data_IF_852200981863
#
_entry.id   IF_852200981863
#
_cell.length_a   1.000
_cell.length_b   1.000
_cell.length_c   1.000
_cell.angle_alpha   90.00
_cell.angle_beta   90.00
_cell.angle_gamma   90.00
#
_symmetry.space_group_name_H-M   'P 1'
#
loop_
_entity.id
_entity.type
_entity.pdbx_description
1 polymer ?
#
# COMPACT_ATOMS: atom_id res chain seq x y z
N UNK A 1 3.37 3.80 6.19
CA UNK A 1 4.75 4.72 6.17
C UNK A 1 5.54 4.23 6.72
N UNK A 2 5.51 4.32 7.89
CA UNK A 2 6.70 3.19 8.67
C UNK A 2 6.91 1.92 8.52
N UNK A 3 6.24 1.15 8.47
CA UNK A 3 5.87 -0.10 8.37
C UNK A 3 6.47 -0.49 7.02
N UNK A 4 6.18 0.23 6.32
CA UNK A 4 6.63 -0.06 4.86
C UNK A 4 8.16 0.32 4.44
N UNK A 5 8.31 1.59 5.23
CA UNK A 5 10.19 1.81 4.87
C UNK A 5 10.79 0.66 5.90
N UNK A 6 10.20 0.07 6.59
CA UNK A 6 11.14 -1.10 7.67
C UNK A 6 10.86 -2.38 6.48
N UNK A 7 9.44 -2.38 5.80
CA UNK A 7 10.05 -4.13 5.20
C UNK A 7 10.90 -3.60 4.27
N UNK A 8 10.81 -2.47 3.47
CA UNK A 8 11.77 -2.36 2.20
C UNK A 8 13.27 -2.38 2.41
N UNK A 9 13.44 -1.62 3.77
CA UNK A 9 15.10 -1.97 4.62
C UNK A 9 15.39 -3.48 4.71
N UNK A 10 14.53 -3.81 4.83
CA UNK A 10 14.63 -5.41 5.26
C UNK A 10 15.05 -6.73 4.49
N UNK A 11 13.90 -6.40 3.38
CA UNK A 11 14.13 -6.68 1.46
C UNK A 11 15.30 -6.13 0.62
N UNK A 12 16.34 -4.79 1.68
CA UNK A 12 17.74 -4.32 1.08
C UNK A 12 18.59 -4.95 1.43
N UNK A 13 18.41 -5.18 3.04
CA UNK A 13 19.28 -6.69 4.00
C UNK A 13 19.44 -7.59 2.75
N UNK A 14 18.60 -8.08 3.08
CA UNK A 14 18.39 -9.55 2.57
C UNK A 14 18.79 -10.02 0.89
N UNK A 15 18.51 -8.61 0.18
CA UNK A 15 19.47 -8.74 -1.10
C UNK A 15 20.74 -8.28 -1.19
N UNK A 16 21.31 -7.42 0.01
CA UNK A 16 22.70 -7.33 0.00
C UNK A 16 23.05 -8.39 -0.05
N UNK A 17 22.84 -8.85 1.24
CA UNK A 17 23.38 -10.62 2.14
C UNK A 17 23.70 -11.57 0.92
N UNK A 18 22.60 -11.84 0.18
CA UNK A 18 22.47 -12.57 -0.79
C UNK A 18 22.86 -12.61 -2.65
N UNK A 19 22.81 -11.41 -2.77
CA UNK A 19 22.98 -11.42 -4.02
C UNK A 19 23.60 -9.88 -4.38
N UNK A 20 24.66 -9.67 -3.55
CA UNK A 20 25.78 -7.93 -3.90
C UNK A 20 26.45 -8.72 -4.98
N UNK A 21 26.42 -9.93 -5.68
CA UNK A 21 27.06 -10.00 -7.07
C UNK A 21 26.79 -9.35 -7.67
N UNK A 22 25.66 -9.58 -8.20
CA UNK A 22 24.21 -9.22 -9.12
C UNK A 22 24.29 -8.13 -8.97
N UNK A 23 23.85 -6.97 -8.35
CA UNK A 23 23.68 -5.64 -7.82
C UNK A 23 24.61 -4.89 -8.87
N UNK A 24 25.02 -5.48 -10.42
CA UNK A 24 25.57 -4.59 -11.09
C UNK A 24 24.68 -3.72 -12.18
N UNK A 25 25.23 -2.78 -12.44
CA UNK A 25 24.56 -1.91 -13.48
C UNK A 25 24.83 -2.70 -14.77
N UNK A 26 22.86 -2.52 -15.50
CA UNK A 26 23.30 -3.29 -17.11
C UNK A 26 24.27 -2.25 -18.10
N UNK A 27 23.99 -0.54 -17.66
CA UNK A 27 25.24 0.00 -18.66
C UNK A 27 26.19 0.14 -18.34
N UNK A 28 26.74 0.07 -16.92
CA UNK A 28 28.13 -0.03 -16.81
C UNK A 28 29.28 -0.41 -16.43
N UNK A 29 28.36 -2.02 -15.87
CA UNK A 29 28.57 -3.01 -15.14
C UNK A 29 29.15 -2.85 -13.45
N UNK A 30 29.07 -1.21 -13.17
CA UNK A 30 29.34 -0.34 -11.84
C UNK A 30 28.44 -1.25 -11.20
N UNK A 31 29.22 -1.50 -9.79
CA UNK A 31 28.11 -2.20 -8.68
C UNK A 31 27.64 -0.98 -7.54
N UNK A 32 26.07 -0.87 -8.24
CA UNK A 32 25.53 -0.24 -7.13
C UNK A 32 25.17 -0.11 -6.03
N UNK A 33 25.62 -1.83 -5.42
CA UNK A 33 25.24 -2.27 -3.92
C UNK A 33 26.97 -2.53 -3.23
N UNK A 34 28.00 -1.68 -3.23
CA UNK A 34 28.98 -1.87 -2.46
C UNK A 34 28.71 -1.92 -0.92
N UNK A 35 28.19 -0.77 -0.46
CA UNK A 35 27.69 -0.71 0.45
C UNK A 35 26.56 -0.66 0.99
N UNK A 36 25.79 -0.84 2.05
CA UNK A 36 24.60 -1.02 2.73
C UNK A 36 23.55 0.55 1.78
N UNK A 37 24.31 1.33 2.53
CA UNK A 37 23.82 3.09 2.28
C UNK A 37 23.13 2.91 1.11
N UNK A 38 24.55 2.35 -0.06
CA UNK A 38 24.20 2.83 -1.54
C UNK A 38 22.90 1.93 -1.69
N UNK A 39 23.23 0.42 -1.36
CA UNK A 39 22.15 -0.38 -1.70
C UNK A 39 20.75 0.24 -1.62
N UNK A 40 20.34 0.71 -0.20
CA UNK A 40 18.81 1.33 0.18
C UNK A 40 18.82 2.91 -0.55
N UNK A 41 19.75 3.50 -1.02
CA UNK A 41 19.55 4.51 -1.39
C UNK A 41 18.96 4.45 -3.15
N UNK A 42 19.74 3.28 -3.71
CA UNK A 42 19.69 2.59 -5.48
C UNK A 42 18.40 2.28 -5.01
N UNK A 43 17.85 1.53 -4.15
CA UNK A 43 16.37 0.55 -4.16
C UNK A 43 15.63 1.57 -3.65
N UNK A 44 15.85 2.75 -2.97
CA UNK A 44 14.83 3.57 -2.66
C UNK A 44 14.25 4.79 -4.09
N UNK A 45 15.48 5.50 -4.60
CA UNK A 45 15.29 6.04 -5.90
C UNK A 45 15.01 5.36 -6.33
N UNK A 46 15.57 4.32 -7.10
CA UNK A 46 15.19 3.96 -8.63
C UNK A 46 14.50 2.62 -8.46
N UNK A 47 14.42 1.96 -7.07
CA UNK A 47 13.91 0.44 -7.36
C UNK A 47 12.40 0.54 -7.33
N UNK A 48 11.92 1.96 -6.80
CA UNK A 48 10.62 1.91 -6.35
C UNK A 48 9.92 2.55 -7.17
N UNK A 49 10.65 3.14 -8.20
CA UNK A 49 10.26 3.98 -9.57
C UNK A 49 10.26 3.43 -10.82
N UNK A 50 11.19 2.34 -10.89
CA UNK A 50 10.90 1.26 -11.72
C UNK A 50 9.58 0.42 -11.90
N UNK A 51 8.87 0.17 -12.32
CA UNK A 51 7.61 -0.53 -12.87
C UNK A 51 7.92 -1.59 -12.65
N UNK A 52 8.73 -2.56 -12.98
CA UNK A 52 9.13 -4.20 -12.50
C UNK A 52 10.11 -4.34 -11.27
N UNK A 53 10.07 -3.06 -10.29
CA UNK A 53 10.81 -3.33 -9.41
C UNK A 53 12.25 -3.15 -9.28
N UNK A 54 13.40 -3.41 -8.44
CA UNK A 54 14.71 -3.42 -8.42
C UNK A 54 14.94 -4.07 -9.60
N UNK A 55 14.27 -5.90 -9.58
CA UNK A 55 14.81 -6.98 -10.96
C UNK A 55 15.14 -5.99 -12.30
N UNK A 56 14.41 -4.86 -12.56
CA UNK A 56 14.64 -4.39 -13.95
C UNK A 56 15.42 -3.56 -14.24
N UNK A 57 16.40 -3.57 -13.00
CA UNK A 57 17.34 -2.53 -13.17
C UNK A 57 19.05 -3.37 -13.04
N UNK A 58 18.57 -4.54 -12.80
CA UNK A 58 19.71 -5.55 -12.47
C UNK A 58 20.12 -6.12 -13.95
N UNK A 59 21.30 -6.82 -14.06
CA UNK A 59 22.10 -7.99 -14.37
C UNK A 59 21.35 -9.12 -14.92
N UNK A 60 20.98 -9.51 -15.93
CA UNK A 60 20.11 -10.75 -15.81
C UNK A 60 21.10 -12.07 -15.53
N UNK A 61 20.32 -13.09 -15.07
CA UNK A 61 20.64 -14.24 -14.43
C UNK A 61 21.05 -15.18 -15.77
N UNK A 62 22.08 -15.71 -16.18
CA UNK A 62 21.88 -16.91 -16.82
C UNK A 62 21.08 -18.06 -16.52
N UNK A 63 20.17 -18.77 -17.32
CA UNK A 63 19.17 -19.84 -17.48
C UNK A 63 20.46 -21.11 -16.92
N UNK A 64 20.40 -21.60 -15.08
CA UNK A 64 21.57 -22.72 -15.02
C UNK A 64 22.33 -22.32 -13.73
N UNK A 65 22.09 -21.22 -13.36
CA UNK A 65 22.79 -20.41 -12.16
C UNK A 65 22.26 -21.36 -10.97
N UNK A 66 22.54 -21.94 -9.90
CA UNK A 66 21.92 -22.78 -8.69
C UNK A 66 21.24 -21.66 -8.14
N UNK A 67 21.30 -20.59 -8.14
CA UNK A 67 20.47 -19.47 -7.35
C UNK A 67 19.77 -18.52 -8.26
N UNK A 68 19.43 -19.24 -9.43
CA UNK A 68 18.51 -18.34 -10.77
C UNK A 68 17.42 -18.24 -9.83
N UNK A 69 16.24 -19.75 -9.64
CA UNK A 69 14.89 -19.49 -9.20
C UNK A 69 15.00 -18.63 -7.92
N UNK A 70 15.80 -19.08 -6.80
CA UNK A 70 15.62 -17.77 -5.49
C UNK A 70 15.79 -16.84 -5.97
N UNK A 71 16.40 -16.26 -6.83
CA UNK A 71 16.59 -14.56 -7.36
C UNK A 71 15.06 -14.03 -8.14
N UNK A 72 14.59 -14.95 -9.02
CA UNK A 72 13.48 -14.58 -9.96
C UNK A 72 12.27 -14.47 -8.71
N UNK A 73 12.15 -15.69 -7.98
CA UNK A 73 11.18 -15.74 -7.02
C UNK A 73 11.08 -14.25 -6.48
N UNK A 74 12.21 -14.09 -5.37
CA UNK A 74 12.63 -12.89 -4.41
C UNK A 74 12.48 -11.31 -5.60
N UNK A 75 12.88 -11.37 -6.51
CA UNK A 75 12.24 -10.09 -7.63
C UNK A 75 11.20 -9.90 -7.14
N UNK A 76 10.45 -11.42 -7.75
CA UNK A 76 8.63 -10.91 -7.87
C UNK A 76 8.04 -10.80 -6.58
N UNK A 77 8.60 -10.88 -5.56
CA UNK A 77 7.80 -10.71 -3.99
C UNK A 77 8.35 -9.91 -3.87
N UNK A 78 9.42 -8.90 -4.11
CA UNK A 78 9.89 -7.56 -3.99
C UNK A 78 9.09 -6.67 -4.45
N UNK A 79 8.72 -6.95 -5.97
CA UNK A 79 7.73 -6.38 -6.75
C UNK A 79 6.21 -6.43 -6.20
N UNK A 80 5.34 -7.39 -5.61
CA UNK A 80 4.07 -7.73 -5.80
C UNK A 80 4.24 -6.85 -3.73
N UNK A 81 5.31 -7.28 -3.27
CA UNK A 81 5.22 -6.89 -1.94
C UNK A 81 5.68 -5.35 -1.45
N UNK A 82 6.50 -4.52 -2.26
CA UNK A 82 6.77 -3.11 -2.41
C UNK A 82 6.42 -2.36 -3.09
N UNK A 83 6.26 -2.43 -4.86
CA UNK A 83 6.35 -1.88 -5.38
C UNK A 83 4.57 -1.95 -5.84
N UNK A 84 3.79 -3.16 -6.01
CA UNK A 84 2.29 -3.37 -5.91
C UNK A 84 1.40 -2.35 -4.41
N UNK A 85 1.91 -3.35 -3.24
CA UNK A 85 1.35 -3.05 -2.02
C UNK A 85 1.40 -1.34 -1.60
N UNK A 86 2.78 -0.65 -1.94
CA UNK A 86 3.25 0.98 -1.64
C UNK A 86 3.01 1.63 -1.99
N UNK A 87 2.63 1.58 -3.26
CA UNK A 87 2.14 2.67 -4.33
C UNK A 87 0.57 2.27 -4.68
N UNK A 88 -0.05 1.32 -4.42
CA UNK A 88 -1.47 1.01 -4.63
C UNK A 88 -2.49 1.42 -3.33
N UNK A 89 -1.65 0.92 -2.38
CA UNK A 89 -2.36 0.67 -0.94
C UNK A 89 -2.61 1.74 -0.19
N UNK A 90 -1.66 2.70 -0.16
CA UNK A 90 -0.87 3.86 0.46
C UNK A 90 -1.91 5.12 0.44
N UNK A 91 -1.81 5.47 -0.78
CA UNK A 91 -2.49 6.82 -1.47
C UNK A 91 -4.55 6.43 -1.56
N UNK A 92 -4.51 5.27 -2.33
CA UNK A 92 -5.84 4.87 -2.76
C UNK A 92 -6.78 4.27 -1.28
N UNK A 93 -5.59 3.35 -0.27
CA UNK A 93 -5.99 2.58 0.92
C UNK A 93 -6.43 4.10 1.65
N UNK A 94 -6.30 4.94 1.94
CA UNK A 94 -6.65 5.98 2.84
C UNK A 94 -7.70 6.83 2.05
N UNK A 95 -7.29 6.90 0.76
CA UNK A 95 -8.00 7.56 0.34
C UNK A 95 -9.79 7.12 0.12
N UNK A 96 -10.04 5.87 -0.36
CA UNK A 96 -11.10 5.04 -0.06
C UNK A 96 -11.88 4.58 1.08
N UNK A 97 -11.10 4.48 2.26
CA UNK A 97 -11.11 4.61 3.67
C UNK A 97 -12.15 5.71 4.21
N UNK A 98 -11.56 6.71 3.76
CA UNK A 98 -12.06 7.97 4.13
C UNK A 98 -13.44 8.48 3.09
N UNK A 99 -13.39 8.01 1.89
CA UNK A 99 -14.84 7.81 1.55
C UNK A 99 -15.63 6.86 1.76
N UNK A 100 -15.14 5.93 2.50
CA UNK A 100 -16.25 4.93 3.35
C UNK A 100 -16.98 5.67 4.53
N UNK A 101 -15.94 6.27 4.96
CA UNK A 101 -16.56 6.71 6.51
C UNK A 101 -17.31 8.26 6.05
N UNK A 102 -17.04 9.03 4.64
CA UNK A 102 -17.91 10.10 4.71
C UNK A 102 -19.51 9.46 4.31
N UNK A 103 -19.38 7.85 4.01
CA UNK A 103 -20.63 7.64 3.28
C UNK A 103 -21.77 7.04 4.26
N UNK A 104 -20.94 6.62 5.37
CA UNK A 104 -21.00 6.33 6.80
C UNK A 104 -21.80 7.07 7.48
N UNK A 105 -20.97 8.39 7.54
CA UNK A 105 -21.28 9.63 8.55
C UNK A 105 -22.57 10.12 7.35
N UNK A 106 -22.70 10.60 6.33
CA UNK A 106 -23.97 10.49 5.74
C UNK A 106 -25.39 10.07 5.88
N UNK A 107 -24.81 8.59 5.94
CA UNK A 107 -26.00 7.53 6.28
C UNK A 107 -26.50 7.84 8.19
N UNK A 108 -25.44 8.51 8.59
CA UNK A 108 -25.78 8.30 9.91
C UNK A 108 -26.99 9.58 10.53
N UNK A 109 -26.39 10.31 9.41
CA UNK A 109 -27.08 11.74 9.79
C UNK A 109 -28.55 11.63 9.06
N UNK A 110 -29.02 11.13 7.41
CA UNK A 110 -29.65 10.86 7.31
C UNK A 110 -30.84 10.10 7.69
N UNK A 111 -30.66 8.94 8.55
CA UNK A 111 -31.01 8.11 9.85
C UNK A 111 -31.41 8.68 10.84
N UNK A 112 -30.80 9.58 11.46
CA UNK A 112 -31.47 10.82 12.45
C UNK A 112 -32.42 11.62 12.24
N UNK A 113 -32.16 12.36 11.33
CA UNK A 113 -33.01 13.07 10.23
C UNK A 113 -34.13 12.65 10.18
N UNK A 114 -34.46 11.30 9.90
CA UNK A 114 -35.09 10.44 9.77
C UNK A 114 -36.05 9.56 10.70
N UNK A 115 -35.27 9.55 12.01
CA UNK A 115 -35.92 9.35 13.26
C UNK A 115 -35.94 9.87 14.49
N UNK A 116 -35.46 11.14 14.45
CA UNK A 116 -35.92 12.14 15.73
C UNK A 116 -36.44 13.24 15.04
N UNK A 117 -37.03 14.36 15.62
CA UNK A 117 -36.92 16.00 15.09
C UNK A 117 -35.93 16.79 15.78
N UNK A 118 -35.39 17.54 14.78
CA UNK A 118 -34.32 17.95 15.48
C UNK A 118 -34.01 19.19 16.20
N UNK A 119 -35.23 19.90 16.26
CA UNK A 119 -35.64 21.03 17.04
C UNK A 119 -36.03 20.25 18.73
N UNK A 120 -37.07 19.12 18.91
CA UNK A 120 -37.23 19.02 19.53
C UNK A 120 -36.94 17.49 20.26
N UNK A 121 -35.98 16.72 19.54
CA UNK A 121 -35.43 15.75 19.71
C UNK A 121 -36.05 14.40 20.30
N UNK A 122 -37.82 14.72 20.06
CA UNK A 122 -38.13 13.23 19.77
C UNK A 122 -38.30 12.59 18.81
N UNK A 123 -38.70 11.26 19.08
CA UNK A 123 -38.34 10.46 17.97
C UNK A 123 -39.92 9.55 17.68
N UNK A 124 -38.96 9.29 16.12
CA UNK A 124 -40.32 9.38 15.47
C UNK A 124 -41.45 8.13 16.00
N UNK A 125 -41.15 7.52 16.56
CA UNK A 125 -42.49 6.29 17.49
C UNK A 125 -42.77 7.36 18.46
N UNK A 126 -42.66 8.30 19.09
CA UNK A 126 -43.40 9.12 20.27
C UNK A 126 -44.29 10.25 19.42
N UNK A 127 -43.73 10.57 18.42
CA UNK A 127 -45.08 11.57 16.96
C UNK A 127 -45.83 10.58 16.40
N UNK A 128 -45.82 9.58 16.43
CA UNK A 128 -46.69 8.68 15.47
C UNK A 128 -47.47 8.05 16.98
N UNK A 129 -47.08 7.65 17.85
CA UNK A 129 -48.21 7.86 19.44
C UNK A 129 -49.30 8.91 19.80
N UNK A 130 -48.69 9.58 19.79
CA UNK A 130 -49.51 10.76 19.89
C UNK A 130 -50.37 11.76 18.90
N UNK A 131 -49.71 11.56 17.69
CA UNK A 131 -50.58 12.33 16.05
C UNK A 131 -51.12 11.21 15.73
N UNK A 132 -51.13 9.88 15.52
CA UNK A 132 -51.66 8.91 14.77
C UNK A 132 -50.41 8.28 14.23
N UNK A 133 -51.13 7.48 13.12
CA UNK A 133 -49.96 6.87 12.06
C UNK A 133 -49.43 7.73 11.26
N UNK A 134 -48.01 7.95 10.72
CA UNK A 134 -47.59 9.01 10.04
C UNK A 134 -47.25 10.40 10.98
N UNK A 135 -47.60 11.13 11.90
CA UNK A 135 -47.46 11.78 12.42
C UNK A 135 -46.02 12.50 12.31
N UNK A 136 -45.15 11.92 11.72
CA UNK A 136 -43.37 12.35 11.77
C UNK A 136 -43.05 12.34 10.52
N UNK A 137 -43.94 12.15 9.39
CA UNK A 137 -43.47 11.97 7.74
C UNK A 137 -43.67 13.65 7.40
#
# INVERSE_FOLDING_TARGET
ATLMGIIAYIFTIVGFLFFQDHFKSSDTGESHCTTLAQCVAFTLSSGIRADGGVGDLLVDIHYGEPKYLLRVLWDTFFYIIVVVILLNNSIFGIIMDTFAELRDARSRVDADTTSRCFICGLSSYTFDHHLGQNGFK
#
